data_IF_796812650947
#
_entry.id   IF_796812650947
#
_cell.length_a   1.000
_cell.length_b   1.000
_cell.length_c   1.000
_cell.angle_alpha   90.00
_cell.angle_beta   90.00
_cell.angle_gamma   90.00
#
_symmetry.space_group_name_H-M   'P 1'
#
loop_
_entity.id
_entity.type
_entity.pdbx_description
1 polymer ?
#
# COMPACT_ATOMS: atom_id res chain seq x y z
N UNK A 1 14.86 20.79 46.68
CA UNK A 1 13.58 20.03 46.60
C UNK A 1 12.39 20.90 46.43
N UNK A 2 11.68 21.19 45.58
CA UNK A 2 10.60 21.71 44.61
C UNK A 2 9.61 20.20 44.71
N UNK A 3 8.31 20.09 45.35
CA UNK A 3 7.16 18.93 45.22
C UNK A 3 6.19 18.87 44.08
N UNK A 4 6.40 18.23 43.80
CA UNK A 4 5.42 17.32 42.67
C UNK A 4 4.15 17.69 42.37
N UNK A 5 2.89 18.05 41.91
CA UNK A 5 2.22 17.73 42.09
C UNK A 5 1.40 16.31 41.54
N UNK A 6 0.80 15.71 42.47
CA UNK A 6 -0.36 14.76 42.66
C UNK A 6 -1.03 14.48 41.66
N UNK A 7 -1.04 13.76 40.17
CA UNK A 7 -1.60 13.43 39.02
C UNK A 7 -2.99 12.67 39.58
N UNK A 8 -4.19 13.30 39.79
CA UNK A 8 -5.81 12.90 40.32
C UNK A 8 -6.13 11.11 39.17
N UNK A 9 -5.95 10.36 39.81
CA UNK A 9 -6.59 9.01 39.26
C UNK A 9 -7.47 9.27 38.54
N UNK A 10 -7.76 9.08 37.20
CA UNK A 10 -9.40 8.96 36.32
C UNK A 10 -9.17 7.40 36.06
N UNK A 11 -10.63 7.13 37.24
CA UNK A 11 -10.85 5.71 37.29
C UNK A 11 -11.90 5.63 35.72
N UNK A 12 -11.51 4.20 35.07
CA UNK A 12 -12.19 3.75 33.54
C UNK A 12 -12.91 3.56 34.61
N UNK A 13 -14.30 4.10 33.76
CA UNK A 13 -15.73 3.23 33.89
C UNK A 13 -15.47 1.89 33.03
N UNK A 14 -15.85 1.04 33.60
CA UNK A 14 -16.09 0.00 32.86
C UNK A 14 -17.30 -0.18 32.28
N UNK A 15 -17.33 -0.05 30.41
CA UNK A 15 -18.94 -0.28 30.14
C UNK A 15 -18.86 -2.20 30.13
N UNK A 16 -20.38 -1.79 30.26
CA UNK A 16 -20.90 -3.76 30.32
C UNK A 16 -21.43 -3.52 29.09
N UNK A 17 -21.19 -5.06 27.80
CA UNK A 17 -21.81 -5.27 27.15
C UNK A 17 -23.25 -5.96 27.45
N UNK A 18 -23.99 -5.43 26.60
CA UNK A 18 -25.47 -6.48 27.22
C UNK A 18 -25.39 -7.05 25.35
N UNK A 19 -26.34 -8.48 25.66
CA UNK A 19 -26.20 -9.40 24.79
C UNK A 19 -26.28 -9.60 23.32
N UNK A 20 -25.45 -9.90 22.56
CA UNK A 20 -25.85 -9.56 20.95
C UNK A 20 -26.96 -10.18 20.70
N UNK A 21 -27.43 -8.76 20.09
CA UNK A 21 -28.56 -8.78 18.89
C UNK A 21 -28.18 -9.75 17.26
N UNK A 22 -28.78 -10.58 17.03
CA UNK A 22 -28.82 -11.56 16.36
C UNK A 22 -29.02 -10.76 14.80
N UNK A 23 -28.03 -11.27 14.36
CA UNK A 23 -27.78 -10.86 12.68
C UNK A 23 -29.04 -11.72 11.86
N UNK A 24 -30.15 -11.23 11.66
CA UNK A 24 -30.92 -11.62 10.27
C UNK A 24 -30.48 -10.21 9.04
N UNK A 25 -30.11 -10.88 8.13
CA UNK A 25 -29.40 -10.62 6.73
C UNK A 25 -31.24 -10.29 6.08
N UNK A 26 -31.32 -8.95 5.39
CA UNK A 26 -32.01 -8.28 4.61
C UNK A 26 -32.38 -6.47 4.85
N UNK A 27 -31.89 -6.14 3.99
CA UNK A 27 -32.05 -4.31 3.84
C UNK A 27 -30.89 -3.35 3.61
N UNK A 28 -29.89 -3.05 3.02
CA UNK A 28 -29.06 -2.66 2.23
C UNK A 28 -29.20 -2.07 0.94
N UNK A 29 -30.42 -2.04 0.45
CA UNK A 29 -31.08 -1.61 -0.98
C UNK A 29 -31.91 0.10 -0.95
N UNK A 30 -31.22 0.81 0.15
CA UNK A 30 -31.91 1.96 0.27
C UNK A 30 -31.21 2.94 0.63
N UNK A 31 -29.81 3.49 0.42
CA UNK A 31 -28.84 4.62 0.46
C UNK A 31 -28.00 4.71 -0.52
N UNK A 32 -28.27 4.95 -1.79
CA UNK A 32 -27.79 4.99 -3.03
C UNK A 32 -29.05 6.43 -4.22
N UNK A 33 -28.94 7.36 -3.43
CA UNK A 33 -29.42 8.53 -4.12
C UNK A 33 -29.61 9.63 -3.16
N UNK A 34 -27.83 10.43 -4.01
CA UNK A 34 -27.56 11.51 -3.97
C UNK A 34 -26.97 11.97 -3.53
N UNK A 35 -25.48 11.81 -4.19
CA UNK A 35 -24.35 12.31 -4.69
C UNK A 35 -23.81 12.55 -6.01
N UNK A 36 -23.68 13.64 -7.08
CA UNK A 36 -23.07 13.10 -8.10
C UNK A 36 -21.67 13.72 -7.96
N UNK A 37 -21.05 12.66 -8.38
CA UNK A 37 -19.72 12.88 -8.12
C UNK A 37 -18.82 12.00 -7.67
N UNK A 38 -19.38 10.93 -6.79
CA UNK A 38 -18.23 9.96 -6.65
C UNK A 38 -18.24 9.17 -7.34
N UNK A 39 -17.26 8.42 -8.44
CA UNK A 39 -17.46 7.36 -9.57
C UNK A 39 -16.76 6.62 -8.46
N UNK A 40 -18.01 5.57 -8.61
CA UNK A 40 -17.87 4.46 -8.56
C UNK A 40 -16.77 3.24 -9.08
N UNK A 41 -15.78 3.08 -8.49
CA UNK A 41 -14.28 2.63 -9.15
C UNK A 41 -15.45 1.14 -9.92
N UNK A 42 -16.16 1.09 -10.98
CA UNK A 42 -17.21 -0.01 -11.57
C UNK A 42 -15.34 -0.44 -12.30
N UNK A 43 -15.04 -1.74 -11.75
CA UNK A 43 -13.73 -2.62 -12.30
C UNK A 43 -14.78 -3.52 -13.51
N UNK A 44 -14.54 -2.95 -14.86
CA UNK A 44 -15.24 -3.01 -16.06
C UNK A 44 -14.79 -5.13 -15.47
N UNK A 45 -15.44 -5.94 -15.59
CA UNK A 45 -15.46 -7.40 -15.19
C UNK A 45 -15.78 -7.53 -16.53
N UNK A 46 -14.52 -7.68 -17.71
CA UNK A 46 -14.89 -8.26 -18.29
C UNK A 46 -15.21 -9.94 -17.69
N UNK A 47 -16.47 -9.99 -18.08
CA UNK A 47 -17.25 -11.65 -17.77
C UNK A 47 -16.42 -12.65 -18.66
N UNK A 48 -15.44 -13.18 -18.38
CA UNK A 48 -14.87 -14.57 -19.23
C UNK A 48 -13.43 -15.30 -18.99
N UNK A 49 -13.15 -14.50 -18.07
CA UNK A 49 -12.04 -14.89 -17.95
C UNK A 49 -11.22 -15.88 -16.36
N UNK A 50 -10.63 -17.20 -16.54
CA UNK A 50 -10.08 -17.95 -15.28
C UNK A 50 -10.21 -17.02 -14.26
N UNK A 51 -10.30 -16.57 -12.84
CA UNK A 51 -10.26 -16.31 -11.81
C UNK A 51 -8.55 -15.65 -11.54
N UNK A 52 -8.76 -14.35 -12.14
CA UNK A 52 -7.69 -13.73 -12.29
C UNK A 52 -7.29 -13.00 -10.60
N UNK A 53 -6.43 -12.89 -9.93
CA UNK A 53 -5.86 -12.30 -9.01
C UNK A 53 -5.64 -10.77 -9.19
N UNK A 54 -6.44 -10.05 -8.33
CA UNK A 54 -5.88 -8.46 -8.48
C UNK A 54 -4.81 -8.31 -7.85
N UNK A 55 -3.70 -7.89 -8.58
CA UNK A 55 -2.79 -7.30 -7.76
C UNK A 55 -2.60 -5.68 -7.01
N UNK A 56 -2.14 -5.82 -5.75
CA UNK A 56 -2.49 -4.73 -5.59
C UNK A 56 -0.89 -3.93 -4.71
N UNK A 57 -0.28 -2.56 -5.22
CA UNK A 57 0.64 -2.23 -4.88
C UNK A 57 1.00 -1.14 -4.26
N UNK A 58 1.29 -2.04 -2.62
CA UNK A 58 1.73 -0.59 -1.23
C UNK A 58 2.82 0.02 -1.89
N UNK A 59 2.90 1.63 -2.20
CA UNK A 59 4.02 1.88 -2.63
C UNK A 59 4.21 3.00 -1.58
N UNK A 60 5.44 3.26 -1.17
CA UNK A 60 6.18 3.76 -0.25
C UNK A 60 7.08 4.67 -1.01
N UNK A 61 7.55 5.91 0.00
CA UNK A 61 9.08 6.56 -0.45
C UNK A 61 10.28 5.89 -0.12
N UNK A 62 10.64 4.62 0.74
CA UNK A 62 11.81 4.16 1.26
C UNK A 62 12.12 5.20 2.13
N UNK A 63 13.46 3.96 3.00
CA UNK A 63 14.26 5.35 3.75
C UNK A 63 15.30 4.20 3.49
N UNK A 64 16.51 5.13 4.20
CA UNK A 64 17.81 4.14 4.34
C UNK A 64 17.55 3.64 5.62
N UNK A 65 18.10 2.41 6.53
CA UNK A 65 17.72 1.48 7.66
C UNK A 65 18.50 1.91 8.56
N UNK A 66 19.67 2.40 7.99
CA UNK A 66 21.31 2.54 9.09
C UNK A 66 21.80 3.77 8.69
N UNK A 67 22.49 4.21 9.48
CA UNK A 67 23.50 5.50 9.17
C UNK A 67 24.47 5.37 7.87
N UNK A 68 25.14 4.34 7.86
CA UNK A 68 25.79 3.90 6.93
C UNK A 68 25.43 3.68 5.45
N UNK A 69 24.08 3.69 5.14
CA UNK A 69 23.29 3.73 4.34
C UNK A 69 22.69 5.28 3.69
N UNK A 70 22.45 6.13 4.33
CA UNK A 70 22.08 7.06 4.14
C UNK A 70 23.05 8.11 2.88
N UNK A 71 24.36 7.92 2.29
CA UNK A 71 24.96 8.17 1.43
C UNK A 71 23.90 7.78 -0.03
N UNK A 72 24.05 6.50 0.19
CA UNK A 72 23.20 5.37 -0.86
C UNK A 72 22.00 6.08 -1.03
N UNK A 73 21.09 6.18 -0.19
CA UNK A 73 19.63 6.91 0.05
C UNK A 73 19.57 8.12 -0.44
N UNK A 74 20.78 9.09 -0.06
CA UNK A 74 20.30 10.59 -0.68
C UNK A 74 20.85 10.27 -2.09
N UNK A 75 21.61 9.66 -2.30
CA UNK A 75 21.91 9.69 -4.14
C UNK A 75 20.58 9.26 -4.73
N UNK A 76 19.99 8.10 -4.23
CA UNK A 76 18.81 7.73 -5.09
C UNK A 76 17.55 8.99 -5.02
N UNK A 77 17.51 9.71 -3.78
CA UNK A 77 16.62 10.96 -3.27
C UNK A 77 16.76 11.70 -4.88
N UNK A 78 18.38 12.19 -4.81
CA UNK A 78 18.44 13.25 -5.59
C UNK A 78 18.25 13.05 -7.12
N UNK A 79 18.40 11.81 -7.45
CA UNK A 79 18.61 11.15 -8.66
C UNK A 79 19.79 11.06 -9.55
N UNK A 80 20.94 11.02 -8.77
CA UNK A 80 22.11 10.92 -8.94
C UNK A 80 22.60 12.42 -8.92
N UNK A 81 22.27 13.35 -8.95
CA UNK A 81 22.59 14.61 -8.62
C UNK A 81 23.32 14.71 -7.12
N UNK A 82 24.49 15.28 -7.36
CA UNK A 82 25.73 15.27 -5.66
C UNK A 82 25.06 15.65 -4.92
N UNK A 83 25.14 15.16 -4.02
CA UNK A 83 25.00 15.03 -2.66
C UNK A 83 26.03 15.89 -1.78
N UNK A 84 25.71 16.99 -0.99
CA UNK A 84 27.07 17.86 -0.39
C UNK A 84 27.28 16.93 0.89
N UNK A 85 28.58 16.82 1.36
CA UNK A 85 29.04 15.91 2.75
C UNK A 85 28.59 16.07 3.83
N UNK A 86 28.23 17.59 3.57
CA UNK A 86 27.80 17.96 5.17
C UNK A 86 26.18 17.66 5.49
N UNK A 87 25.27 17.53 4.34
CA UNK A 87 24.27 16.82 4.14
C UNK A 87 23.99 15.48 4.41
N UNK A 88 24.89 14.88 4.11
CA UNK A 88 25.26 13.04 4.37
C UNK A 88 25.35 13.24 6.03
N UNK A 89 26.65 14.04 6.32
CA UNK A 89 26.84 14.01 7.75
C UNK A 89 26.13 13.92 8.76
N UNK A 90 24.50 15.00 8.07
CA UNK A 90 23.50 15.76 9.27
C UNK A 90 22.55 14.62 9.46
N UNK A 91 22.39 13.58 7.84
CA UNK A 91 21.31 12.19 8.21
C UNK A 91 22.06 11.66 8.86
N UNK A 92 23.66 11.26 8.89
CA UNK A 92 24.08 10.30 9.26
C UNK A 92 24.07 10.75 10.82
N UNK A 93 24.47 11.60 11.72
CA UNK A 93 24.06 11.77 12.83
C UNK A 93 22.27 11.94 13.33
N UNK A 94 21.63 11.91 12.48
CA UNK A 94 20.32 11.96 12.71
C UNK A 94 19.80 10.22 12.61
N UNK A 95 20.00 9.59 11.91
CA UNK A 95 20.34 8.19 11.49
C UNK A 95 20.81 7.44 13.02
N UNK A 96 21.94 7.82 13.12
CA UNK A 96 22.97 7.56 14.39
C UNK A 96 21.80 7.62 15.79
N UNK A 97 21.22 8.95 16.13
CA UNK A 97 20.24 9.00 17.05
C UNK A 97 19.18 8.30 17.46
N UNK A 98 18.43 7.43 16.30
CA UNK A 98 16.85 6.65 16.27
C UNK A 98 17.68 5.33 15.74
N UNK A 99 19.35 4.90 16.13
CA UNK A 99 19.55 3.88 15.64
C UNK A 99 19.37 2.78 14.30
N UNK A 100 18.11 2.83 14.32
CA UNK A 100 17.58 2.75 12.84
C UNK A 100 16.29 2.69 12.55
N UNK A 101 16.05 3.31 11.47
CA UNK A 101 14.77 3.57 10.86
C UNK A 101 13.85 2.38 10.83
N UNK A 102 12.41 2.66 11.63
CA UNK A 102 11.14 1.40 11.41
C UNK A 102 10.58 1.22 10.02
N UNK A 103 10.58 1.96 8.65
CA UNK A 103 9.96 2.66 8.03
C UNK A 103 9.78 1.12 7.24
N UNK A 104 10.32 0.76 6.56
CA UNK A 104 10.79 -0.74 5.59
C UNK A 104 9.29 -1.66 6.52
N UNK A 105 9.83 -1.71 8.04
CA UNK A 105 9.46 -3.14 8.77
C UNK A 105 7.84 -2.47 8.81
N UNK A 106 7.64 -1.19 9.20
CA UNK A 106 6.46 -0.99 9.28
C UNK A 106 5.60 -1.10 7.76
N UNK A 107 6.14 -0.75 6.92
CA UNK A 107 5.25 -0.68 5.36
C UNK A 107 5.36 -2.15 5.05
N UNK A 108 6.47 -3.29 5.55
CA UNK A 108 5.87 -4.40 4.85
C UNK A 108 4.69 -5.19 5.96
N UNK A 109 4.65 -4.68 7.42
CA UNK A 109 3.82 -4.98 8.24
C UNK A 109 2.21 -4.84 7.63
N UNK A 110 2.27 -3.59 7.55
CA UNK A 110 1.04 -2.85 6.66
C UNK A 110 0.69 -3.19 5.40
N UNK A 111 1.61 -4.09 4.71
CA UNK A 111 1.22 -4.72 3.39
C UNK A 111 0.74 -5.77 3.86
N UNK A 112 1.38 -6.91 4.78
CA UNK A 112 0.61 -7.79 5.30
C UNK A 112 -0.88 -7.96 6.23
N UNK A 113 -0.85 -6.82 6.58
CA UNK A 113 -2.46 -6.41 7.25
C UNK A 113 -3.27 -5.94 6.19
N UNK A 114 -2.77 -5.44 5.00
CA UNK A 114 -3.77 -5.60 4.37
C UNK A 114 -3.84 -7.31 3.29
N UNK A 115 -3.42 -7.65 3.13
CA UNK A 115 -3.43 -8.92 2.66
C UNK A 115 -4.68 -9.75 3.76
N UNK A 116 -4.32 -9.50 4.79
CA UNK A 116 -5.24 -11.00 5.88
C UNK A 116 -6.59 -9.70 5.47
N UNK A 117 -7.05 -8.17 5.44
CA UNK A 117 -8.05 -7.53 5.67
C UNK A 117 -8.86 -8.13 4.23
N UNK A 118 -8.18 -7.83 2.77
CA UNK A 118 -8.87 -8.26 1.57
C UNK A 118 -9.11 -10.11 1.68
N UNK A 119 -8.40 -10.40 1.81
CA UNK A 119 -8.75 -12.25 2.03
C UNK A 119 -9.62 -12.53 3.23
N UNK A 120 -10.29 -11.54 4.42
CA UNK A 120 -11.36 -11.85 4.79
C UNK A 120 -12.50 -11.14 4.47
N UNK A 121 -12.38 -10.05 3.37
CA UNK A 121 -13.64 -9.57 2.94
C UNK A 121 -14.28 -10.35 1.59
N UNK A 122 -12.83 -10.61 1.30
CA UNK A 122 -13.10 -11.10 -0.56
C UNK A 122 -12.49 -12.57 -0.92
N UNK A 123 -12.47 -13.57 0.57
CA UNK A 123 -12.39 -14.69 0.06
C UNK A 123 -10.14 -14.71 -0.62
N UNK A 124 -9.48 -16.02 0.22
CA UNK A 124 -8.42 -16.09 -0.43
C UNK A 124 -8.10 -15.87 -1.58
N UNK A 125 -7.10 -15.89 -2.10
CA UNK A 125 -7.02 -16.03 -3.65
C UNK A 125 -7.28 -14.61 -4.82
N UNK A 126 -7.91 -13.76 -3.87
CA UNK A 126 -8.40 -12.69 -4.81
C UNK A 126 -7.76 -11.49 -5.43
N UNK A 127 -6.91 -10.92 -3.99
CA UNK A 127 -6.30 -9.80 -4.18
C UNK A 127 -5.03 -10.69 -3.62
N UNK A 128 -3.44 -9.66 -4.33
CA UNK A 128 -1.90 -10.31 -4.23
C UNK A 128 -1.78 -9.19 -3.68
N UNK A 129 -1.21 -8.13 -2.54
CA UNK A 129 -0.58 -7.76 -1.84
C UNK A 129 1.16 -7.75 -2.04
N UNK A 130 1.45 -6.92 -2.98
CA UNK A 130 3.01 -6.43 -3.13
C UNK A 130 3.46 -5.37 -2.70
N UNK A 131 4.80 -4.94 -2.08
CA UNK A 131 5.25 -3.29 -1.84
C UNK A 131 6.06 -3.27 -2.82
N UNK A 132 6.35 -1.57 -3.20
CA UNK A 132 7.35 -1.19 -3.81
C UNK A 132 8.16 0.08 -3.11
N UNK A 133 8.76 0.49 -3.15
CA UNK A 133 9.53 1.74 -2.58
C UNK A 133 10.63 2.59 -4.06
N UNK A 134 10.32 3.69 -3.71
CA UNK A 134 10.86 4.73 -4.83
C UNK A 134 12.66 4.87 -4.02
N UNK A 135 13.12 4.43 -3.14
CA UNK A 135 14.49 4.90 -2.87
C UNK A 135 14.91 3.86 -2.12
N UNK A 136 14.04 2.64 -1.94
CA UNK A 136 14.35 1.65 -1.07
C UNK A 136 14.78 0.19 -2.25
N UNK A 137 14.66 -1.20 -1.43
CA UNK A 137 14.77 -1.88 -2.37
C UNK A 137 12.97 -3.03 -1.22
N UNK A 138 12.15 -4.00 -1.78
CA UNK A 138 11.82 -3.76 -3.15
C UNK A 138 11.85 -2.54 -4.02
N UNK A 139 12.48 -2.23 -5.05
CA UNK A 139 12.05 -1.16 -6.05
C UNK A 139 10.11 -1.07 -6.90
N UNK A 140 9.29 0.04 -7.05
CA UNK A 140 8.22 -0.05 -7.72
C UNK A 140 7.99 -0.70 -9.01
N UNK A 141 9.17 -0.69 -9.76
CA UNK A 141 9.46 -1.72 -10.38
C UNK A 141 9.66 -3.17 -10.44
N UNK A 142 10.63 -3.54 -9.40
CA UNK A 142 10.81 -4.70 -9.00
C UNK A 142 9.36 -5.92 -8.46
N UNK A 143 9.37 -4.68 -7.56
CA UNK A 143 7.69 -5.10 -6.73
C UNK A 143 6.38 -5.67 -8.07
N UNK A 144 6.38 -4.48 -8.65
CA UNK A 144 5.40 -4.73 -10.22
C UNK A 144 5.66 -5.98 -10.90
N UNK A 145 7.02 -5.98 -11.32
CA UNK A 145 7.35 -7.00 -12.30
C UNK A 145 7.25 -8.42 -11.22
N UNK A 146 7.53 -8.55 -10.18
CA UNK A 146 7.15 -9.70 -9.24
C UNK A 146 5.37 -10.22 -8.82
N UNK A 147 4.97 -8.77 -8.86
CA UNK A 147 3.44 -9.19 -8.77
C UNK A 147 2.78 -9.35 -10.18
N UNK A 148 3.04 -9.47 -11.26
CA UNK A 148 2.64 -9.94 -12.81
C UNK A 148 3.20 -11.29 -12.76
N UNK A 149 4.40 -11.67 -12.30
CA UNK A 149 4.78 -13.15 -12.17
C UNK A 149 3.99 -13.76 -11.53
N UNK A 150 3.28 -13.89 -10.34
CA UNK A 150 2.33 -14.24 -9.75
C UNK A 150 0.71 -14.63 -10.29
N UNK A 151 0.55 -13.89 -11.46
CA UNK A 151 -0.21 -13.98 -12.45
C UNK A 151 0.38 -15.10 -13.36
N UNK A 152 -0.33 -16.52 -13.53
CA UNK A 152 -0.28 -17.75 -13.77
C UNK A 152 0.16 -17.76 -15.50
N UNK A 153 1.10 -18.67 -16.44
CA UNK A 153 1.66 -18.32 -17.49
C UNK A 153 0.51 -18.29 -18.39
N UNK A 154 0.06 -17.51 -18.87
CA UNK A 154 -1.39 -17.37 -19.77
C UNK A 154 -1.89 -16.32 -20.35
N UNK A 155 -0.70 -14.76 -20.36
CA UNK A 155 -1.14 -13.62 -21.27
C UNK A 155 -0.31 -12.65 -20.87
N UNK A 156 0.68 -12.86 -22.39
CA UNK A 156 1.13 -11.56 -22.92
C UNK A 156 0.18 -10.94 -24.02
N UNK A 157 -0.62 -9.94 -23.76
CA UNK A 157 -1.60 -9.48 -24.70
C UNK A 157 -1.11 -8.08 -25.11
N UNK A 158 -0.02 -7.66 -25.81
CA UNK A 158 0.29 -7.09 -26.66
C UNK A 158 -0.42 -6.41 -27.52
N UNK A 159 -1.59 -5.88 -27.39
CA UNK A 159 -2.36 -4.95 -28.31
C UNK A 159 -1.54 -3.80 -29.11
N UNK A 160 -1.07 -4.70 -29.94
CA UNK A 160 -0.98 -3.43 -31.12
C UNK A 160 -2.09 -3.42 -32.10
N UNK A 161 -2.50 -2.06 -31.62
CA UNK A 161 -3.53 -1.30 -32.45
C UNK A 161 -2.93 -1.06 -33.60
N UNK A 162 -3.00 -2.35 -34.31
CA UNK A 162 -3.20 -2.01 -36.08
C UNK A 162 -4.46 -1.26 -36.83
N UNK A 163 -4.56 -0.11 -36.09
CA UNK A 163 -5.24 1.02 -36.72
C UNK A 163 -4.95 0.93 -38.17
N UNK A 164 -5.43 -0.21 -39.18
CA UNK A 164 -5.54 -0.53 -40.74
C UNK A 164 -7.50 0.77 -40.71
N UNK A 165 -7.38 1.74 -40.99
CA UNK A 165 -8.79 2.17 -41.48
C UNK A 165 -9.14 1.92 -42.90
N UNK A 166 -9.82 0.93 -42.47
CA UNK A 166 -11.11 0.10 -43.47
C UNK A 166 -11.91 1.94 -44.38
N UNK A 167 -11.76 2.39 -45.24
CA UNK A 167 -12.77 3.26 -45.86
C UNK A 167 -13.45 2.45 -46.75
N UNK A 168 -14.66 2.57 -46.61
CA UNK A 168 -15.31 1.82 -47.81
C UNK A 168 -15.36 2.18 -49.07
N UNK A 169 -15.34 1.24 -49.50
CA UNK A 169 -15.60 1.43 -51.22
C UNK A 169 -16.44 0.72 -52.20
N UNK A 170 -17.52 1.28 -52.56
CA UNK A 170 -18.79 0.69 -53.38
C UNK A 170 -19.79 0.12 -52.43
#
# INVERSE_FOLDING_TARGET
MAARPRRASRRLRRVSHGPAARCRPHHIAAVAARLRGFRCFHLHQDAGAATAVTGVLLVTFGSAVTADQVPAYLASVRAGRAVPAELISEFQRRYARIGRSPLIDITAAQAAAMQRALDAYHGANVFSVAVGMLHAAPSIAGAAGAAVLVDHPGRLRTSHRDSARRSPRC
#
